data_IF_664466957665
#
_entry.id   IF_664466957665
#
_cell.length_a   1.000
_cell.length_b   1.000
_cell.length_c   1.000
_cell.angle_alpha   90.00
_cell.angle_beta   90.00
_cell.angle_gamma   90.00
#
_symmetry.space_group_name_H-M   'P 1'
#
loop_
_entity.id
_entity.type
_entity.pdbx_description
1 polymer ?
#
# COMPACT_ATOMS: atom_id res chain seq x y z
N UNK A 1 -4.13 7.35 -7.89
CA UNK A 1 -3.37 7.27 -8.68
C UNK A 1 -3.34 8.35 -9.57
N UNK A 2 -4.39 8.19 -10.76
CA UNK A 2 -4.19 8.64 -12.20
C UNK A 2 -4.73 10.21 -11.98
N UNK A 3 -6.35 10.45 -10.87
CA UNK A 3 -6.33 11.73 -10.84
C UNK A 3 -5.56 13.07 -10.67
N UNK A 4 -4.22 11.87 -9.25
CA UNK A 4 -3.91 12.71 -8.72
C UNK A 4 -2.51 13.19 -9.40
N UNK A 5 -1.83 12.78 -10.56
CA UNK A 5 -1.15 12.89 -11.21
C UNK A 5 -1.19 13.79 -12.68
N UNK A 6 -2.99 13.92 -12.50
CA UNK A 6 -3.81 14.93 -13.55
C UNK A 6 -3.68 16.46 -12.92
N UNK A 7 -3.29 16.15 -11.18
CA UNK A 7 -3.32 17.75 -10.35
C UNK A 7 -4.47 17.32 -10.07
N UNK A 8 -5.70 16.14 -9.92
CA UNK A 8 -7.12 16.36 -8.83
C UNK A 8 -6.89 15.87 -7.86
N UNK A 9 -7.07 16.72 -6.44
CA UNK A 9 -6.46 16.22 -5.46
C UNK A 9 -7.62 15.97 -4.50
N UNK A 10 -8.87 16.30 -4.55
CA UNK A 10 -10.17 16.19 -3.82
C UNK A 10 -11.14 15.66 -5.24
N UNK A 11 -12.36 15.54 -4.21
CA UNK A 11 -13.82 15.58 -5.22
C UNK A 11 -14.05 14.36 -4.60
N UNK A 12 -15.39 14.16 -5.40
CA UNK A 12 -16.45 13.06 -4.70
C UNK A 12 -15.39 11.76 -5.30
N UNK A 13 -15.23 11.52 -6.46
CA UNK A 13 -14.49 10.05 -6.90
C UNK A 13 -13.31 9.99 -6.06
N UNK A 14 -12.37 10.81 -5.45
CA UNK A 14 -11.28 10.71 -4.99
C UNK A 14 -11.96 10.39 -3.58
N UNK A 15 -12.79 10.92 -3.02
CA UNK A 15 -13.01 10.28 -1.49
C UNK A 15 -13.86 8.67 -1.57
N UNK A 16 -14.47 8.70 -2.63
CA UNK A 16 -15.47 7.25 -2.38
C UNK A 16 -14.25 6.20 -2.66
N UNK A 17 -13.10 6.65 -3.87
CA UNK A 17 -11.98 5.85 -3.83
C UNK A 17 -11.03 5.39 -2.85
N UNK A 18 -10.66 6.37 -1.91
CA UNK A 18 -9.78 6.06 -0.37
C UNK A 18 -10.86 5.62 1.11
N UNK A 19 -12.26 5.77 0.21
CA UNK A 19 -13.29 5.35 1.27
C UNK A 19 -12.90 3.29 1.00
N UNK A 20 -13.02 3.70 -0.30
CA UNK A 20 -13.23 1.78 -1.16
C UNK A 20 -11.63 1.37 0.05
N UNK A 21 -10.52 1.92 -0.85
CA UNK A 21 -9.38 1.53 -0.06
C UNK A 21 -9.17 1.05 1.25
N UNK A 22 -10.00 1.90 1.98
CA UNK A 22 -9.73 2.10 3.24
C UNK A 22 -10.37 0.81 4.02
N UNK A 23 -10.93 -0.14 3.22
CA UNK A 23 -12.13 -1.39 3.44
C UNK A 23 -11.24 -2.42 3.33
N UNK A 24 -10.20 -2.52 2.95
CA UNK A 24 -9.18 -3.51 2.41
C UNK A 24 -7.82 -2.81 2.86
N UNK A 25 -7.71 -2.34 4.06
CA UNK A 25 -6.33 -2.30 4.84
C UNK A 25 -6.05 -3.80 5.19
N UNK A 26 -5.07 -3.90 5.61
CA UNK A 26 -4.52 -4.83 5.81
C UNK A 26 -4.16 -5.49 7.41
N UNK A 27 -5.58 -5.38 7.91
CA UNK A 27 -6.18 -5.89 9.24
C UNK A 27 -5.93 -7.23 9.29
N UNK A 28 -5.52 -7.85 9.84
CA UNK A 28 -5.30 -9.39 10.26
C UNK A 28 -6.48 -9.92 9.75
N UNK A 29 -7.83 -10.18 9.78
CA UNK A 29 -9.12 -10.49 8.89
C UNK A 29 -9.14 -10.30 7.07
N UNK A 30 -8.62 -9.07 6.91
CA UNK A 30 -8.09 -8.84 5.24
C UNK A 30 -6.94 -9.61 4.82
N UNK A 31 -5.99 -10.26 5.61
CA UNK A 31 -4.75 -10.24 5.39
C UNK A 31 -4.85 -11.92 5.45
N UNK A 32 -5.62 -12.74 6.56
CA UNK A 32 -6.01 -13.80 6.12
C UNK A 32 -6.39 -14.49 5.06
N UNK A 33 -7.57 -13.53 4.62
CA UNK A 33 -7.88 -14.50 3.24
C UNK A 33 -7.01 -14.36 2.07
N UNK A 34 -5.88 -14.15 2.47
CA UNK A 34 -4.84 -14.39 1.11
C UNK A 34 -5.28 -14.03 0.02
N UNK A 35 -5.81 -12.58 -0.48
CA UNK A 35 -6.27 -12.53 -1.60
C UNK A 35 -5.30 -12.75 -3.08
N UNK A 36 -5.81 -12.97 -4.14
CA UNK A 36 -4.77 -13.08 -5.08
C UNK A 36 -4.12 -11.40 -5.34
N UNK A 37 -3.37 -11.66 -5.78
CA UNK A 37 -2.04 -9.96 -6.14
C UNK A 37 -2.21 -9.04 -4.80
N UNK A 38 -2.18 -9.73 -3.22
CA UNK A 38 -2.52 -9.11 -1.73
C UNK A 38 -1.12 -7.85 -2.41
N UNK A 39 -0.02 -8.08 -2.85
CA UNK A 39 1.22 -7.03 -2.37
C UNK A 39 1.38 -6.10 -3.64
N UNK A 40 0.78 -6.33 -4.88
CA UNK A 40 0.17 -5.66 -5.66
C UNK A 40 -0.63 -4.88 -5.92
N UNK A 41 -2.03 -4.82 -5.28
CA UNK A 41 -3.19 -3.86 -4.70
C UNK A 41 -2.87 -2.98 -3.89
N UNK A 42 -1.83 -3.60 -2.69
CA UNK A 42 -1.28 -2.80 -1.77
C UNK A 42 -0.36 -1.75 -2.21
N UNK A 43 0.95 -2.17 -3.44
CA UNK A 43 1.60 -1.19 -3.79
C UNK A 43 1.14 -0.15 -4.43
N UNK A 44 -0.34 -0.38 -4.67
CA UNK A 44 -0.94 1.01 -5.58
C UNK A 44 -1.73 1.76 -4.77
N UNK A 45 -2.00 1.31 -3.60
CA UNK A 45 -2.88 1.50 -2.42
C UNK A 45 -2.19 2.68 -1.81
N UNK A 46 -0.67 2.26 -1.32
CA UNK A 46 0.21 3.04 -0.49
C UNK A 46 0.67 4.23 -1.66
N UNK A 47 0.54 4.00 -2.74
CA UNK A 47 0.40 5.40 -3.61
C UNK A 47 -0.72 6.51 -3.32
N UNK A 48 -1.84 5.88 -3.20
CA UNK A 48 -2.93 6.75 -3.25
C UNK A 48 -3.15 7.12 -2.02
N UNK A 49 -2.84 6.27 -0.86
CA UNK A 49 -2.57 6.64 0.57
C UNK A 49 -1.74 7.61 1.10
N UNK A 50 -0.67 7.90 0.78
CA UNK A 50 0.88 8.69 0.38
C UNK A 50 0.23 9.81 -0.23
N UNK A 51 -0.19 9.80 -1.36
CA UNK A 51 -0.84 11.19 -1.98
C UNK A 51 -1.89 12.21 -1.32
N UNK A 52 -3.12 11.42 -0.32
CA UNK A 52 -4.09 11.74 0.30
C UNK A 52 -3.49 12.38 1.26
N UNK A 53 -2.56 11.55 2.26
CA UNK A 53 -2.03 12.15 3.86
C UNK A 53 -3.01 11.90 4.38
N UNK A 54 -2.75 13.08 5.52
CA UNK A 54 -3.74 13.01 6.43
C UNK A 54 -4.31 11.81 7.30
N UNK A 55 -5.15 11.89 7.60
CA UNK A 55 -5.65 10.87 8.49
C UNK A 55 -6.27 9.02 7.69
N UNK A 56 -6.12 9.76 6.17
CA UNK A 56 -6.16 8.50 5.54
C UNK A 56 -4.66 7.63 5.77
N UNK A 57 -4.07 8.13 5.39
CA UNK A 57 -2.10 8.10 5.60
C UNK A 57 -1.96 7.20 7.17
N UNK A 58 -2.33 8.13 7.98
CA UNK A 58 -1.95 7.81 9.19
C UNK A 58 -3.03 6.55 9.84
N UNK A 59 -3.74 6.35 9.20
CA UNK A 59 -4.82 5.11 9.62
C UNK A 59 -3.98 4.09 9.03
N UNK A 60 -4.16 3.85 7.17
CA UNK A 60 -3.93 2.83 6.26
C UNK A 60 -2.21 2.49 6.84
N UNK A 61 -1.56 3.05 6.27
CA UNK A 61 -0.19 2.73 6.43
C UNK A 61 0.53 1.93 7.37
N UNK A 62 0.15 2.14 8.72
CA UNK A 62 0.73 1.19 9.80
C UNK A 62 0.03 -0.31 9.84
N UNK A 63 -1.05 -0.75 9.32
CA UNK A 63 -1.35 -1.63 9.08
C UNK A 63 -0.77 -2.65 8.19
N UNK A 64 -0.52 -1.94 7.05
CA UNK A 64 0.76 -3.03 6.35
C UNK A 64 1.32 -2.84 6.40
N UNK A 65 2.31 -1.56 6.77
CA UNK A 65 3.58 -1.87 7.64
C UNK A 65 3.65 -2.64 8.60
N UNK A 66 3.04 -3.03 9.43
CA UNK A 66 3.60 -4.13 10.37
C UNK A 66 2.56 -5.45 10.27
N UNK A 67 1.70 -5.68 9.08
CA UNK A 67 1.12 -6.84 8.42
C UNK A 67 2.93 -6.76 7.48
N UNK A 68 3.64 -6.47 7.03
CA UNK A 68 5.00 -6.93 6.63
C UNK A 68 5.64 -7.16 7.65
N UNK A 69 5.93 -6.56 8.16
CA UNK A 69 7.32 -6.62 9.21
C UNK A 69 6.94 -7.99 10.20
N UNK A 70 5.97 -8.31 10.36
CA UNK A 70 5.17 -9.29 10.67
C UNK A 70 5.59 -10.63 10.37
N UNK A 71 5.04 -10.70 8.57
CA UNK A 71 5.00 -12.05 7.63
C UNK A 71 6.55 -11.72 7.12
N UNK A 72 7.54 -11.23 7.11
CA UNK A 72 9.02 -11.49 6.44
C UNK A 72 9.32 -12.60 6.84
N UNK A 73 9.94 -13.40 6.20
CA UNK A 73 10.64 -14.53 5.96
C UNK A 73 12.06 -14.35 6.76
N UNK A 74 12.38 -15.39 8.00
CA UNK A 74 14.13 -15.61 8.61
C UNK A 74 14.69 -15.00 7.43
N UNK A 75 15.11 -15.56 5.96
CA UNK A 75 15.71 -15.19 4.98
C UNK A 75 15.67 -13.44 4.43
N UNK A 76 14.49 -12.43 4.85
CA UNK A 76 14.37 -11.13 4.88
C UNK A 76 13.81 -10.82 3.83
N UNK A 77 12.62 -11.72 3.28
CA UNK A 77 12.17 -11.86 2.27
C UNK A 77 10.68 -11.96 2.06
N UNK A 78 9.92 -11.94 1.37
CA UNK A 78 8.13 -11.92 1.28
C UNK A 78 7.96 -13.30 0.14
N UNK A 79 7.10 -14.03 1.04
CA UNK A 79 6.72 -15.19 -0.56
C UNK A 79 5.30 -14.42 -0.81
N UNK A 80 5.13 -14.70 -2.03
CA UNK A 80 3.84 -14.43 -2.99
C UNK A 80 3.94 -15.51 -4.20
N UNK A 81 2.55 -15.25 -4.65
CA UNK A 81 1.83 -16.38 -5.73
C UNK A 81 2.91 -16.15 -6.98
N UNK A 82 3.54 -15.08 -7.18
CA UNK A 82 3.98 -15.11 -8.55
C UNK A 82 5.42 -15.82 -8.09
N UNK A 83 6.18 -14.70 -7.41
CA UNK A 83 7.41 -15.22 -7.06
C UNK A 83 8.02 -14.67 -5.55
N UNK A 84 8.74 -15.45 -5.10
CA UNK A 84 9.31 -15.26 -3.69
C UNK A 84 10.64 -13.20 -3.79
N UNK A 85 11.04 -12.90 -5.23
CA UNK A 85 11.69 -12.24 -5.60
C UNK A 85 10.82 -10.75 -6.09
N UNK A 86 9.39 -11.03 -6.69
CA UNK A 86 8.45 -10.28 -6.84
C UNK A 86 8.06 -9.45 -5.58
N UNK A 87 7.25 -10.86 -4.66
CA UNK A 87 7.14 -10.31 -3.33
C UNK A 87 7.93 -9.34 -2.34
N UNK A 88 8.96 -9.75 -2.38
CA UNK A 88 10.15 -8.64 -1.85
C UNK A 88 10.25 -7.92 -2.24
N UNK A 89 10.19 -7.15 -3.28
CA UNK A 89 10.72 -5.72 -4.00
C UNK A 89 9.41 -4.92 -3.92
N UNK A 90 7.89 -5.78 -4.25
CA UNK A 90 6.77 -4.91 -3.91
C UNK A 90 6.55 -5.00 -2.35
N UNK A 91 7.12 -5.61 -1.27
CA UNK A 91 7.14 -5.18 -0.02
C UNK A 91 8.19 -4.01 0.21
N UNK A 92 9.25 -3.88 -0.04
CA UNK A 92 10.29 -2.83 -0.21
C UNK A 92 9.72 -1.52 -0.65
N UNK A 93 9.15 -1.38 -1.78
CA UNK A 93 8.53 -0.55 -2.06
C UNK A 93 7.11 0.06 -1.24
N UNK A 94 6.82 -0.50 -0.85
CA UNK A 94 5.81 -0.30 0.13
C UNK A 94 6.52 0.66 0.89
N UNK A 95 7.47 -0.52 1.80
CA UNK A 95 7.91 0.07 3.09
C UNK A 95 9.01 0.93 2.89
N UNK A 96 9.70 1.82 1.85
CA UNK A 96 10.23 2.94 1.82
C UNK A 96 9.05 4.15 1.22
N UNK A 97 8.16 3.68 1.18
CA UNK A 97 6.79 4.82 1.07
C UNK A 97 6.96 6.23 2.07
N UNK A 98 7.28 6.01 2.77
CA UNK A 98 7.85 7.11 3.89
C UNK A 98 8.89 7.96 3.53
N UNK A 99 9.85 7.16 3.14
CA UNK A 99 11.38 7.94 2.79
C UNK A 99 11.19 8.98 1.67
N UNK A 100 10.05 9.01 0.77
CA UNK A 100 9.94 9.58 -0.11
C UNK A 100 11.13 9.43 -1.59
N UNK A 101 11.64 8.75 -1.20
CA UNK A 101 13.07 8.62 -2.61
C UNK A 101 12.00 8.17 -4.13
N UNK A 102 11.12 7.93 -4.37
CA UNK A 102 10.34 7.59 -5.56
C UNK A 102 10.14 8.78 -6.29
N UNK A 103 10.61 9.13 -7.12
CA UNK A 103 9.37 10.56 -7.74
C UNK A 103 8.08 10.64 -7.44
N UNK A 104 7.07 9.39 -7.82
CA UNK A 104 5.82 9.53 -7.48
C UNK A 104 5.30 9.70 -6.12
N UNK A 105 5.96 9.60 -4.70
CA UNK A 105 6.11 9.99 -3.45
C UNK A 105 6.77 11.28 -3.45
N UNK A 106 6.97 12.18 -4.20
CA UNK A 106 7.20 13.76 -4.30
C UNK A 106 5.80 14.56 -4.18
N UNK A 107 5.77 15.11 -3.05
CA UNK A 107 4.82 16.13 -2.90
C UNK A 107 4.92 17.53 -3.66
#
# INVERSE_FOLDING_TARGET
>A
VALSSAGIYDGPEVERGLAFLSRFAATPEVASRSPDHFLYGHYYAVQAAFQAGGKTWARWYPLIRDHLVRTQQPGGGWRDRTCDHYGTAMALLILQAPNNYLPIFQR
#
